data_IF_181886558790
#
_entry.id   IF_181886558790
#
_cell.length_a   1.000
_cell.length_b   1.000
_cell.length_c   1.000
_cell.angle_alpha   90.00
_cell.angle_beta   90.00
_cell.angle_gamma   90.00
#
_symmetry.space_group_name_H-M   'P 1'
#
loop_
_entity.id
_entity.type
_entity.pdbx_description
1 polymer ?
#
# COMPACT_ATOMS: atom_id res chain seq x y z
N UNK A 1 -20.77 -29.92 -18.58
CA UNK A 1 -22.25 -30.47 -18.61
C UNK A 1 -22.74 -31.61 -17.86
N UNK A 2 -22.98 -32.24 -16.37
CA UNK A 2 -24.10 -31.21 -15.59
C UNK A 2 -23.28 -31.83 -14.34
N UNK A 3 -23.36 -31.30 -13.05
CA UNK A 3 -24.14 -31.22 -11.96
C UNK A 3 -24.79 -32.42 -11.60
N UNK A 4 -24.02 -32.47 -10.00
CA UNK A 4 -24.90 -32.49 -8.46
C UNK A 4 -24.26 -33.51 -7.37
N UNK A 5 -23.44 -32.54 -6.58
CA UNK A 5 -24.31 -32.50 -5.24
C UNK A 5 -24.94 -33.60 -4.38
N UNK A 6 -24.31 -33.53 -3.25
CA UNK A 6 -24.52 -33.14 -2.08
C UNK A 6 -23.46 -33.66 -0.76
N UNK A 7 -23.50 -33.45 0.03
CA UNK A 7 -23.76 -33.98 2.14
C UNK A 7 -22.93 -34.90 2.64
N UNK A 8 -21.76 -34.62 3.30
CA UNK A 8 -22.13 -34.54 4.45
C UNK A 8 -20.64 -34.86 5.81
N UNK A 9 -20.54 -33.74 6.39
CA UNK A 9 -19.84 -33.49 7.74
C UNK A 9 -19.42 -32.26 7.95
N UNK A 10 -20.49 -31.49 8.89
CA UNK A 10 -20.30 -31.74 10.43
C UNK A 10 -19.71 -29.96 10.69
N UNK A 11 -20.65 -29.05 12.11
CA UNK A 11 -20.11 -28.37 12.58
C UNK A 11 -20.34 -27.02 12.38
N UNK A 12 -21.46 -26.40 12.00
CA UNK A 12 -21.59 -24.88 12.53
C UNK A 12 -22.08 -25.22 13.75
N UNK A 13 -21.08 -24.45 15.02
CA UNK A 13 -21.52 -24.45 16.28
C UNK A 13 -20.57 -23.84 16.54
N UNK A 14 -20.06 -22.06 16.82
CA UNK A 14 -20.49 -21.18 17.71
C UNK A 14 -18.95 -21.06 18.24
N UNK A 15 -17.93 -20.49 18.18
CA UNK A 15 -16.60 -19.58 18.95
C UNK A 15 -16.99 -17.93 18.52
N UNK A 16 -17.86 -17.60 19.06
CA UNK A 16 -18.01 -16.55 19.04
C UNK A 16 -17.54 -15.98 20.53
N UNK A 17 -16.08 -15.94 20.35
CA UNK A 17 -15.25 -16.03 21.87
C UNK A 17 -13.84 -16.07 21.33
N UNK A 18 -13.53 -14.91 20.51
CA UNK A 18 -12.88 -14.02 20.97
C UNK A 18 -12.39 -13.08 20.62
N UNK A 19 -13.89 -11.97 19.83
CA UNK A 19 -13.92 -10.79 19.74
C UNK A 19 -13.43 -9.76 21.04
N UNK A 20 -12.25 -10.37 22.01
CA UNK A 20 -11.76 -9.31 22.83
C UNK A 20 -10.95 -8.22 21.89
N UNK A 21 -11.44 -7.20 22.18
CA UNK A 21 -11.11 -6.05 21.41
C UNK A 21 -9.28 -5.74 22.48
N UNK A 22 -8.43 -6.46 22.07
CA UNK A 22 -6.58 -5.82 22.38
C UNK A 22 -6.56 -5.06 21.18
N UNK A 23 -6.60 -3.79 21.21
CA UNK A 23 -5.98 -2.90 20.29
C UNK A 23 -4.64 -3.18 20.60
N UNK A 24 -3.95 -4.31 19.21
CA UNK A 24 -2.22 -4.64 19.91
C UNK A 24 -2.20 -6.05 19.70
N UNK A 25 -2.81 -6.30 18.64
CA UNK A 25 -1.82 -7.74 18.16
C UNK A 25 -0.74 -7.92 18.27
N UNK A 26 0.02 -8.94 17.91
CA UNK A 26 1.26 -9.66 17.82
C UNK A 26 2.14 -7.92 16.72
N UNK A 27 1.76 -8.15 16.08
CA UNK A 27 2.17 -6.86 14.54
C UNK A 27 1.56 -5.29 14.59
N UNK A 28 0.91 -5.20 15.74
CA UNK A 28 0.31 -3.68 15.90
C UNK A 28 1.00 -2.55 14.75
N UNK A 29 2.41 -2.34 15.72
CA UNK A 29 3.05 -1.25 14.99
C UNK A 29 3.23 -1.84 13.13
N UNK A 30 3.43 -2.70 12.88
CA UNK A 30 3.30 -3.08 11.58
C UNK A 30 1.88 -2.86 11.04
N UNK A 31 0.71 -2.69 11.39
CA UNK A 31 -0.81 -2.19 10.84
C UNK A 31 -0.46 -0.95 11.17
N UNK A 32 -0.10 -0.16 12.24
CA UNK A 32 -0.04 1.26 11.96
C UNK A 32 0.65 1.90 11.07
N UNK A 33 2.33 1.55 10.56
CA UNK A 33 2.89 1.93 9.72
C UNK A 33 2.16 1.73 7.87
N UNK A 34 1.77 0.61 7.76
CA UNK A 34 0.77 0.08 6.89
C UNK A 34 -0.36 0.75 6.59
N UNK A 35 -1.46 1.11 7.56
CA UNK A 35 -2.06 2.20 7.65
C UNK A 35 -1.72 3.49 7.47
N UNK A 36 -0.87 4.02 7.77
CA UNK A 36 0.60 5.07 7.54
C UNK A 36 0.44 5.27 6.00
N UNK A 37 1.10 4.30 5.27
CA UNK A 37 1.32 4.04 3.93
C UNK A 37 -0.16 4.39 3.09
N UNK A 38 -0.92 3.53 3.58
CA UNK A 38 -2.07 3.67 2.63
C UNK A 38 -2.92 4.91 2.74
N UNK A 39 -3.12 5.84 3.63
CA UNK A 39 -3.27 7.20 4.02
C UNK A 39 -2.43 8.10 3.04
N UNK A 40 -1.30 7.35 2.95
CA UNK A 40 -0.39 8.17 1.67
C UNK A 40 -0.59 8.17 0.57
N UNK A 41 -0.92 6.60 -0.21
CA UNK A 41 -1.57 6.75 -1.16
C UNK A 41 -2.49 7.22 -1.48
N UNK A 42 -3.71 7.19 -0.78
CA UNK A 42 -4.98 7.80 -0.42
C UNK A 42 -4.93 9.51 -1.23
N UNK A 43 -4.24 9.59 -0.22
CA UNK A 43 -4.05 11.39 -0.55
C UNK A 43 -3.01 11.51 -2.05
N UNK A 44 -2.43 10.46 -2.21
CA UNK A 44 -1.15 10.64 -3.20
C UNK A 44 -2.21 11.01 -4.30
N UNK A 45 -3.02 9.71 -4.14
CA UNK A 45 -3.96 9.41 -5.31
C UNK A 45 -5.45 10.85 -5.28
N UNK A 46 -5.76 11.16 -4.58
CA UNK A 46 -6.51 12.19 -4.41
C UNK A 46 -5.98 13.76 -4.70
N UNK A 47 -4.62 13.86 -4.68
CA UNK A 47 -3.68 14.75 -5.35
C UNK A 47 -3.68 14.50 -6.67
N UNK A 48 -3.05 13.44 -7.20
CA UNK A 48 -3.35 13.30 -8.81
C UNK A 48 -4.46 13.52 -9.60
N UNK A 49 -5.46 12.78 -9.08
CA UNK A 49 -6.64 13.43 -9.36
C UNK A 49 -6.95 15.11 -10.13
N UNK A 50 -6.54 16.17 -9.10
CA UNK A 50 -6.59 17.15 -8.69
C UNK A 50 -5.49 17.91 -9.59
N UNK A 51 -4.69 17.51 -10.24
CA UNK A 51 -3.72 18.32 -10.51
C UNK A 51 -3.85 18.81 -11.76
N UNK A 52 -3.66 20.10 -12.03
CA UNK A 52 -3.78 20.71 -13.68
C UNK A 52 -2.46 21.30 -13.93
N UNK A 53 -1.51 21.09 -13.09
CA UNK A 53 -0.31 21.85 -14.08
C UNK A 53 0.79 20.82 -13.50
N UNK A 54 1.90 20.81 -14.07
CA UNK A 54 3.20 20.28 -13.91
C UNK A 54 4.19 20.45 -12.45
N UNK A 55 4.15 22.18 -11.61
CA UNK A 55 4.03 21.70 -10.49
C UNK A 55 3.20 21.34 -9.88
N UNK A 56 2.05 20.97 -9.52
CA UNK A 56 1.43 20.52 -8.91
C UNK A 56 1.13 18.74 -8.69
N UNK A 57 1.71 18.23 -10.25
CA UNK A 57 1.97 16.93 -10.42
C UNK A 57 3.30 16.82 -9.51
N UNK A 58 4.51 17.67 -9.65
CA UNK A 58 5.73 17.51 -8.81
C UNK A 58 5.72 17.33 -7.40
N UNK A 59 4.33 18.51 -6.81
CA UNK A 59 4.12 18.67 -5.64
C UNK A 59 3.56 17.29 -4.70
N UNK A 60 2.44 16.90 -6.03
CA UNK A 60 2.38 15.11 -5.42
C UNK A 60 3.36 14.19 -5.59
N UNK A 61 3.70 13.98 -6.10
CA UNK A 61 5.01 13.08 -6.01
C UNK A 61 5.60 13.34 -5.07
N UNK A 62 6.28 14.32 -4.83
CA UNK A 62 7.25 14.85 -3.46
C UNK A 62 6.59 14.86 -1.94
N UNK A 63 5.11 14.97 -2.42
CA UNK A 63 4.41 14.81 -0.78
C UNK A 63 4.48 13.14 -0.36
N UNK A 64 3.90 12.29 -1.35
CA UNK A 64 4.23 11.12 -1.48
C UNK A 64 5.67 10.86 -0.84
N UNK A 65 6.53 11.06 -1.52
CA UNK A 65 7.90 10.82 -1.40
C UNK A 65 8.59 11.23 0.32
N UNK A 66 8.06 12.17 0.83
CA UNK A 66 8.41 12.69 2.11
C UNK A 66 7.81 11.69 2.86
N UNK A 67 6.43 11.08 2.52
CA UNK A 67 6.14 10.12 3.36
C UNK A 67 6.80 8.45 3.94
N UNK A 68 6.90 8.13 2.31
CA UNK A 68 7.97 7.45 2.26
C UNK A 68 9.33 7.34 2.81
N UNK A 69 10.26 8.63 2.75
CA UNK A 69 11.20 8.97 3.95
C UNK A 69 11.49 8.89 5.20
N UNK A 70 9.73 9.23 5.46
CA UNK A 70 9.61 9.76 7.09
C UNK A 70 9.32 7.71 7.69
N UNK A 71 8.76 7.02 6.83
CA UNK A 71 8.26 5.82 7.37
C UNK A 71 9.30 4.98 7.56
N UNK A 72 10.70 4.69 6.23
CA UNK A 72 11.48 4.60 5.85
C UNK A 72 12.22 3.90 6.70
N UNK A 73 12.42 4.79 7.80
CA UNK A 73 13.49 3.74 9.16
C UNK A 73 12.22 3.40 10.00
N UNK A 74 11.33 3.34 9.78
CA UNK A 74 10.56 1.93 10.62
C UNK A 74 10.02 0.61 10.31
N UNK A 75 10.22 1.04 8.79
CA UNK A 75 10.09 -0.03 7.47
C UNK A 75 11.17 -0.93 7.92
N UNK A 76 11.84 -0.81 8.04
CA UNK A 76 13.21 -1.18 7.83
C UNK A 76 13.51 -1.74 8.99
N UNK A 77 12.91 -1.12 10.47
CA UNK A 77 12.92 -1.98 11.77
C UNK A 77 12.02 -2.85 12.08
N UNK A 78 11.01 -2.98 11.26
CA UNK A 78 9.78 -4.00 11.65
C UNK A 78 10.22 -5.25 10.83
N UNK A 79 11.03 -5.09 9.51
CA UNK A 79 11.23 -6.02 8.61
C UNK A 79 12.68 -6.78 9.71
N UNK A 80 12.98 -6.17 10.74
CA UNK A 80 14.13 -7.03 11.13
C UNK A 80 13.65 -7.43 12.16
N UNK A 81 12.42 -6.69 12.61
CA UNK A 81 11.94 -7.58 14.06
C UNK A 81 10.63 -8.65 14.07
N UNK A 82 10.21 -8.64 12.78
CA UNK A 82 9.29 -9.68 12.08
C UNK A 82 9.72 -10.41 10.98
N UNK A 83 10.97 -10.96 10.45
CA UNK A 83 11.16 -11.23 9.39
C UNK A 83 10.55 -12.90 8.89
N UNK A 84 9.43 -13.27 9.86
CA UNK A 84 8.65 -14.24 9.72
C UNK A 84 6.97 -13.87 9.02
N UNK A 85 7.38 -12.60 8.85
CA UNK A 85 6.27 -12.00 7.90
C UNK A 85 6.96 -11.97 6.18
N UNK A 86 8.00 -11.70 6.00
CA UNK A 86 8.66 -12.05 4.69
C UNK A 86 8.54 -13.35 4.04
N UNK A 87 8.53 -14.61 5.01
CA UNK A 87 8.66 -15.97 4.46
C UNK A 87 7.31 -16.79 4.87
N UNK A 88 6.10 -15.80 5.25
CA UNK A 88 4.93 -16.78 5.38
C UNK A 88 3.80 -16.07 4.02
N UNK A 89 3.63 -16.85 3.34
CA UNK A 89 3.07 -16.82 2.23
C UNK A 89 1.61 -16.23 2.69
N UNK A 90 0.99 -16.61 3.98
CA UNK A 90 -0.38 -16.37 4.60
C UNK A 90 0.22 -15.42 5.60
N UNK A 91 -0.10 -13.89 5.60
CA UNK A 91 0.06 -12.84 6.38
C UNK A 91 -1.47 -13.04 7.49
N UNK A 92 -1.24 -12.47 8.68
CA UNK A 92 -2.39 -12.30 9.50
C UNK A 92 -3.37 -11.61 9.00
N UNK A 93 -4.60 -12.26 9.30
CA UNK A 93 -5.57 -11.28 8.91
C UNK A 93 -5.95 -10.45 9.01
N UNK A 94 -5.49 -9.51 9.76
CA UNK A 94 -5.30 -8.16 10.25
C UNK A 94 -4.29 -7.07 9.10
N UNK A 95 -2.98 -7.94 8.78
CA UNK A 95 -2.12 -7.61 8.42
C UNK A 95 -2.85 -7.71 6.44
N UNK A 96 -3.37 -8.76 6.31
CA UNK A 96 -3.61 -8.80 5.11
C UNK A 96 -4.79 -8.31 4.56
N UNK A 97 -5.70 -8.04 5.25
CA UNK A 97 -6.94 -6.96 4.68
C UNK A 97 -6.23 -5.23 4.40
N UNK A 98 -5.03 -5.10 5.38
CA UNK A 98 -4.65 -3.90 4.70
C UNK A 98 -4.00 -3.92 3.69
N UNK A 99 -3.18 -4.92 3.66
CA UNK A 99 -2.13 -5.47 2.16
C UNK A 99 -3.36 -5.04 1.11
N UNK A 100 -4.76 -6.13 1.04
CA UNK A 100 -5.25 -5.80 0.09
C UNK A 100 -6.12 -4.39 0.00
N UNK A 101 -5.73 -3.63 0.81
CA UNK A 101 -6.30 -2.25 0.79
C UNK A 101 -5.01 -1.61 -0.33
N UNK A 102 -3.84 -1.37 0.13
CA UNK A 102 -3.05 -1.15 -0.44
C UNK A 102 -2.85 -1.16 -1.97
N UNK A 103 -3.29 -2.28 -1.92
CA UNK A 103 -3.35 -3.35 -3.23
C UNK A 103 -4.12 -2.80 -4.14
N UNK A 104 -5.74 -2.71 -3.77
CA UNK A 104 -7.12 -1.88 -4.64
C UNK A 104 -6.54 -0.31 -5.05
N UNK A 105 -5.84 0.12 -3.80
CA UNK A 105 -4.81 1.46 -3.89
C UNK A 105 -3.97 1.52 -5.52
N UNK A 106 -3.07 1.13 -5.25
CA UNK A 106 -2.39 0.45 -6.67
C UNK A 106 -3.14 -0.02 -8.16
N UNK A 107 -3.86 -0.45 -8.26
CA UNK A 107 -4.63 -0.88 -8.94
C UNK A 107 -5.91 0.44 -9.34
N UNK A 108 -6.25 0.64 -8.37
CA UNK A 108 -6.85 2.30 -9.05
C UNK A 108 -6.19 3.32 -9.43
N UNK A 109 -4.55 3.39 -9.66
CA UNK A 109 -3.74 3.91 -9.87
C UNK A 109 -3.59 3.40 -11.78
N UNK A 110 -3.18 2.13 -11.65
CA UNK A 110 -2.61 1.60 -13.03
C UNK A 110 -3.70 1.07 -14.20
N UNK A 111 -4.84 1.29 -13.79
CA UNK A 111 -6.08 1.48 -14.64
C UNK A 111 -6.12 2.62 -15.60
N UNK A 112 -5.10 2.28 -16.51
CA UNK A 112 -4.53 3.21 -17.67
C UNK A 112 -6.12 3.18 -19.03
N UNK A 113 -7.05 2.69 -19.09
CA UNK A 113 -8.13 2.71 -19.65
C UNK A 113 -8.96 3.86 -18.84
N UNK A 114 -9.27 4.30 -17.88
CA UNK A 114 -10.25 4.64 -17.15
C UNK A 114 -9.26 6.23 -16.24
N UNK A 115 -8.18 6.12 -16.55
CA UNK A 115 -7.38 7.03 -15.37
C UNK A 115 -6.84 8.27 -15.79
N UNK A 116 -7.80 9.52 -15.68
CA UNK A 116 -6.83 10.87 -15.87
C UNK A 116 -5.88 11.08 -15.35
N UNK A 117 -5.78 10.91 -14.21
CA UNK A 117 -4.12 10.77 -13.28
C UNK A 117 -2.83 10.22 -14.56
N UNK A 118 -3.32 8.84 -15.24
CA UNK A 118 -1.91 8.33 -16.22
C UNK A 118 -1.90 9.18 -17.52
N UNK A 119 -3.34 10.25 -17.94
CA UNK A 119 -2.85 11.27 -19.25
C UNK A 119 -2.50 12.08 -18.58
N UNK A 120 -2.71 12.59 -17.35
CA UNK A 120 -2.08 14.18 -16.28
C UNK A 120 -0.65 13.44 -16.32
N UNK A 121 -0.40 12.49 -16.24
CA UNK A 121 1.39 11.96 -15.87
C UNK A 121 1.67 12.37 -17.41
N UNK A 122 1.52 11.54 -18.29
CA UNK A 122 1.69 11.78 -19.74
C UNK A 122 2.51 12.89 -19.91
N UNK A 123 1.36 14.00 -19.65
CA UNK A 123 0.99 14.88 -20.42
C UNK A 123 2.05 15.90 -19.82
N UNK A 124 2.57 15.88 -18.42
CA UNK A 124 3.66 16.66 -17.56
C UNK A 124 5.12 15.64 -17.62
N UNK A 125 4.85 14.41 -17.98
CA UNK A 125 6.13 13.94 -17.50
C UNK A 125 7.70 14.27 -18.65
N UNK A 126 7.64 15.08 -19.54
CA UNK A 126 8.89 15.94 -20.34
C UNK A 126 8.93 17.21 -19.34
N UNK A 127 8.26 17.29 -18.19
CA UNK A 127 9.06 18.44 -17.41
C UNK A 127 9.54 18.16 -16.39
N UNK A 128 10.89 19.04 -16.04
CA UNK A 128 12.05 18.99 -15.77
C UNK A 128 11.81 18.82 -14.51
N UNK A 129 11.07 19.25 -13.17
CA UNK A 129 10.45 18.87 -12.05
C UNK A 129 9.63 18.06 -11.57
N UNK A 130 9.09 17.48 -12.81
CA UNK A 130 8.38 16.53 -12.49
C UNK A 130 9.82 14.92 -12.63
N UNK A 131 10.40 15.19 -13.33
CA UNK A 131 10.86 14.28 -13.55
C UNK A 131 12.23 14.45 -12.73
N UNK A 132 12.25 15.33 -11.77
CA UNK A 132 13.72 15.34 -10.69
C UNK A 132 12.35 14.52 -9.75
N UNK A 133 11.06 15.01 -9.35
CA UNK A 133 10.36 14.34 -8.20
C UNK A 133 10.06 12.52 -8.69
N UNK A 134 9.96 12.06 -9.89
CA UNK A 134 10.01 10.39 -9.91
C UNK A 134 11.40 10.20 -9.07
N UNK A 135 12.19 10.82 -10.19
CA UNK A 135 13.57 10.10 -9.97
C UNK A 135 13.66 10.12 -8.21
N UNK A 136 13.66 11.27 -7.83
CA UNK A 136 13.97 11.49 -6.06
C UNK A 136 12.55 10.22 -5.61
N UNK A 137 11.16 9.78 -6.32
CA UNK A 137 10.45 8.52 -5.36
C UNK A 137 11.18 7.10 -5.57
N UNK A 138 11.92 7.35 -7.18
CA UNK A 138 12.26 5.89 -7.35
C UNK A 138 13.80 5.55 -6.34
N UNK A 139 14.11 6.44 -6.32
CA UNK A 139 16.09 6.75 -5.15
C UNK A 139 15.49 6.01 -3.72
N UNK A 140 14.06 6.93 -2.90
CA UNK A 140 13.76 6.64 -2.11
C UNK A 140 13.65 4.80 -2.29
N UNK A 141 12.46 4.59 -3.20
CA UNK A 141 11.98 3.32 -3.04
C UNK A 141 12.74 2.24 -3.27
N UNK A 142 14.16 2.30 -4.11
CA UNK A 142 15.41 1.48 -4.40
C UNK A 142 16.03 1.51 -3.04
N UNK A 143 16.28 2.59 -2.31
CA UNK A 143 16.88 2.38 -1.13
C UNK A 143 16.08 1.47 0.06
N UNK A 144 14.72 1.32 -0.05
CA UNK A 144 13.68 0.46 0.71
C UNK A 144 14.15 -0.74 0.53
N UNK A 145 14.21 -1.41 -0.85
CA UNK A 145 14.61 -2.98 -1.14
C UNK A 145 16.12 -2.76 -0.41
N UNK A 146 17.32 -1.91 -0.87
CA UNK A 146 18.37 -2.05 -0.59
C UNK A 146 18.39 -2.42 0.84
N UNK A 147 17.70 -1.74 1.80
CA UNK A 147 17.73 -1.48 3.28
C UNK A 147 17.11 -2.90 4.26
N UNK A 148 16.35 -3.58 3.11
CA UNK A 148 15.70 -4.78 3.87
C UNK A 148 16.31 -5.81 3.28
N UNK A 149 17.12 -6.08 2.37
CA UNK A 149 17.92 -6.90 2.53
C UNK A 149 19.56 -7.62 3.32
#
# INVERSE_FOLDING_TARGET
>A
MRKSIVFSAVACLCALSLFCGAKGGKYSDVADVMESMIKAQESYISSLSKVNSPAEMAAAVNGFTDTLEKLAPKMIELQKKYPELEKDENLPAELKALEDRMERNFESMADASKSDVIKKTMAYFSDAEVQKAFARMQKVMMSLDKAGK
#
